data_IF_429132988092
#
_entry.id   IF_429132988092
#
_cell.length_a   1.000
_cell.length_b   1.000
_cell.length_c   1.000
_cell.angle_alpha   90.00
_cell.angle_beta   90.00
_cell.angle_gamma   90.00
#
_symmetry.space_group_name_H-M   'P 1'
#
loop_
_entity.id
_entity.type
_entity.pdbx_description
1 polymer ?
#
# COMPACT_ATOMS: atom_id res chain seq x y z
N UNK A 1 -34.31 11.67 -9.66
CA UNK A 1 -33.40 12.82 -9.58
C UNK A 1 -32.23 11.73 -10.04
N UNK A 2 -31.43 11.68 -10.73
CA UNK A 2 -30.11 11.11 -11.17
C UNK A 2 -29.09 12.26 -10.25
N UNK A 3 -28.64 12.16 -9.03
CA UNK A 3 -27.65 12.61 -8.60
C UNK A 3 -26.74 12.43 -9.18
N UNK A 4 -25.44 13.91 -8.96
CA UNK A 4 -24.40 13.64 -9.77
C UNK A 4 -23.17 12.74 -9.06
N UNK A 5 -22.78 11.52 -9.94
CA UNK A 5 -21.33 10.67 -9.60
C UNK A 5 -19.88 11.18 -9.94
N UNK A 6 -19.39 10.66 -9.07
CA UNK A 6 -18.09 11.10 -9.20
C UNK A 6 -17.76 9.43 -10.12
N UNK A 7 -16.85 9.58 -10.87
CA UNK A 7 -16.91 8.13 -11.41
C UNK A 7 -15.67 8.22 -11.82
N UNK A 8 -14.54 6.50 -11.83
CA UNK A 8 -13.32 6.73 -12.04
C UNK A 8 -13.15 6.02 -13.45
N UNK A 9 -12.65 5.92 -14.26
CA UNK A 9 -12.14 5.38 -15.38
C UNK A 9 -11.02 5.10 -15.42
N UNK A 10 -10.56 3.69 -15.04
CA UNK A 10 -9.37 2.89 -15.00
C UNK A 10 -8.82 2.93 -16.26
N UNK A 11 -7.49 3.12 -17.20
CA UNK A 11 -7.21 2.84 -18.09
C UNK A 11 -6.15 1.66 -17.63
N UNK A 12 -6.58 0.26 -17.86
CA UNK A 12 -5.71 -0.48 -17.66
C UNK A 12 -5.52 -1.68 -19.68
N UNK A 13 -5.74 -1.15 -20.64
CA UNK A 13 -5.51 -1.90 -22.03
C UNK A 13 -4.34 -1.47 -22.53
N UNK A 14 -3.15 -0.96 -21.87
CA UNK A 14 -1.76 -0.98 -22.61
C UNK A 14 -1.37 -2.15 -22.75
N UNK A 15 -0.53 -2.53 -24.06
CA UNK A 15 0.04 -3.73 -23.92
C UNK A 15 1.81 -3.85 -23.89
N UNK A 16 2.08 -2.84 -22.67
CA UNK A 16 2.97 -2.47 -21.78
C UNK A 16 4.61 -2.88 -23.43
N UNK A 17 4.60 -3.00 -24.58
CA UNK A 17 5.54 -2.86 -25.25
C UNK A 17 7.16 -2.79 -25.22
N UNK A 18 7.09 -1.59 -24.27
CA UNK A 18 8.60 -0.69 -23.79
C UNK A 18 8.80 -1.51 -22.43
N UNK A 19 7.80 -2.87 -22.11
CA UNK A 19 8.18 -3.27 -20.89
C UNK A 19 9.27 -4.13 -20.64
N UNK A 20 9.02 -4.63 -22.33
CA UNK A 20 9.70 -6.21 -22.45
C UNK A 20 9.50 -7.34 -21.36
N UNK A 21 8.16 -7.58 -21.07
CA UNK A 21 8.03 -8.45 -20.16
C UNK A 21 6.53 -9.17 -21.44
N UNK A 22 6.87 -10.91 -20.86
CA UNK A 22 5.53 -11.70 -21.32
C UNK A 22 4.43 -11.36 -21.13
N UNK A 23 3.78 -10.43 -19.64
CA UNK A 23 2.96 -10.53 -19.33
C UNK A 23 2.65 -8.60 -19.15
N UNK A 24 1.57 -7.97 -19.34
CA UNK A 24 1.20 -6.15 -19.39
C UNK A 24 1.41 -6.46 -18.09
N UNK A 25 2.28 -5.24 -17.72
CA UNK A 25 2.89 -4.44 -16.52
C UNK A 25 1.50 -4.16 -15.56
N UNK A 26 0.20 -4.00 -16.02
CA UNK A 26 -0.17 -3.28 -14.77
C UNK A 26 -1.02 -4.74 -13.86
N UNK A 27 -0.10 -6.35 -14.77
CA UNK A 27 -1.14 -7.19 -13.43
C UNK A 27 0.54 -7.91 -13.48
N UNK A 28 1.65 -7.27 -13.18
CA UNK A 28 3.03 -7.90 -12.60
C UNK A 28 2.33 -7.04 -10.79
N UNK A 29 3.23 -8.29 -10.19
CA UNK A 29 3.10 -8.10 -8.82
C UNK A 29 3.95 -6.95 -8.50
N UNK A 30 3.78 -6.46 -7.47
CA UNK A 30 4.01 -4.74 -6.34
C UNK A 30 3.63 -5.14 -4.84
N UNK A 31 4.68 -5.47 -4.03
CA UNK A 31 4.39 -5.45 -2.44
C UNK A 31 2.84 -6.32 -2.78
N UNK A 32 2.73 -7.92 -2.96
CA UNK A 32 1.95 -8.88 -2.90
C UNK A 32 0.77 -8.37 -3.57
N UNK A 33 0.19 -7.61 -4.42
CA UNK A 33 -0.70 -7.49 -4.96
C UNK A 33 -0.46 -7.06 -6.57
N UNK A 34 -1.49 -7.05 -7.70
CA UNK A 34 -0.85 -6.77 -8.89
C UNK A 34 -0.77 -4.75 -8.69
N UNK A 35 -0.20 -4.25 -9.69
CA UNK A 35 -0.14 -2.90 -10.08
C UNK A 35 -1.81 -2.58 -10.14
N UNK A 36 -2.57 -3.31 -11.09
CA UNK A 36 -4.03 -2.97 -10.54
C UNK A 36 -4.97 -2.69 -9.80
N UNK A 37 -4.87 -4.00 -9.10
CA UNK A 37 -4.92 -3.51 -7.60
C UNK A 37 -4.75 -2.48 -6.73
N UNK A 38 -3.30 -2.52 -7.03
CA UNK A 38 -3.18 -1.11 -5.94
C UNK A 38 -3.77 0.35 -6.31
N UNK A 39 -3.91 0.32 -8.02
CA UNK A 39 -4.66 1.36 -8.54
C UNK A 39 -6.07 1.49 -7.85
N UNK A 40 -6.65 0.05 -8.23
CA UNK A 40 -8.09 0.26 -7.66
C UNK A 40 -8.70 0.16 -6.51
N UNK A 41 -7.65 -0.24 -5.41
CA UNK A 41 -7.41 -0.04 -4.26
C UNK A 41 -7.74 1.56 -3.54
N UNK A 42 -7.15 2.09 -4.28
CA UNK A 42 -6.80 3.86 -3.92
C UNK A 42 -8.57 4.19 -4.02
N UNK A 43 -9.24 4.16 -4.95
CA UNK A 43 -10.72 4.85 -6.06
C UNK A 43 -11.19 3.75 -5.34
N UNK A 44 -11.25 2.11 -4.52
CA UNK A 44 -12.40 1.64 -4.00
C UNK A 44 -12.76 1.97 -2.82
N UNK A 45 -11.49 2.55 -1.81
CA UNK A 45 -11.48 3.16 -0.30
C UNK A 45 -11.95 4.68 -0.75
N UNK A 46 -11.93 5.04 -1.34
CA UNK A 46 -11.89 6.74 -1.54
C UNK A 46 -13.74 6.98 -1.31
N UNK A 47 -14.00 7.72 -0.14
CA UNK A 47 -15.29 7.71 0.08
C UNK A 47 -15.88 8.88 -1.42
N UNK A 48 -15.95 9.79 -1.94
CA UNK A 48 -16.44 10.46 -2.55
C UNK A 48 -16.53 9.83 -3.99
N UNK A 49 -15.79 8.55 -4.58
CA UNK A 49 -15.78 8.18 -5.39
C UNK A 49 -16.96 6.85 -4.95
N UNK A 50 -17.74 7.15 -6.53
CA UNK A 50 -19.29 6.51 -6.28
C UNK A 50 -19.04 4.85 -7.38
N UNK A 51 -18.78 4.81 -8.25
CA UNK A 51 -18.35 4.30 -9.55
C UNK A 51 -16.50 3.74 -10.21
N UNK A 52 -16.40 2.53 -10.63
CA UNK A 52 -15.27 2.68 -10.81
C UNK A 52 -15.48 1.72 -12.42
N UNK A 53 -15.06 2.14 -13.74
CA UNK A 53 -14.83 1.42 -14.91
C UNK A 53 -13.71 0.87 -15.47
N UNK A 54 -13.10 0.30 -15.48
CA UNK A 54 -11.92 -0.46 -15.91
C UNK A 54 -11.96 -0.26 -17.75
N UNK A 55 -11.06 -0.31 -18.12
CA UNK A 55 -10.84 -0.11 -19.58
C UNK A 55 -9.67 -0.66 -20.35
N UNK A 56 -10.25 -2.31 -20.33
CA UNK A 56 -8.86 -3.41 -20.11
C UNK A 56 -8.72 -3.37 -21.81
N UNK A 57 -7.37 -4.47 -22.06
CA UNK A 57 -7.12 -4.91 -23.53
C UNK A 57 -8.18 -5.85 -23.48
N UNK A 58 -9.02 -5.96 -25.05
CA UNK A 58 -9.74 -7.61 -25.28
C UNK A 58 -9.00 -9.30 -24.97
N UNK A 59 -7.43 -8.76 -24.77
CA UNK A 59 -6.98 -10.78 -24.72
C UNK A 59 -6.79 -10.72 -23.10
N UNK A 60 -6.94 -9.56 -22.43
CA UNK A 60 -6.86 -10.06 -20.84
C UNK A 60 -8.28 -9.33 -20.36
N UNK A 61 -9.21 -9.48 -20.78
CA UNK A 61 -10.51 -8.99 -19.67
C UNK A 61 -11.17 -10.56 -18.74
N UNK A 62 -10.46 -11.23 -19.27
CA UNK A 62 -10.89 -12.39 -18.28
C UNK A 62 -10.02 -12.04 -16.99
N UNK A 63 -8.78 -12.18 -17.23
CA UNK A 63 -7.83 -12.15 -15.77
C UNK A 63 -8.16 -10.93 -15.27
N UNK A 64 -8.78 -9.40 -15.46
CA UNK A 64 -9.40 -8.67 -15.17
C UNK A 64 -10.45 -9.11 -14.70
N UNK A 65 -11.19 -9.88 -14.44
CA UNK A 65 -12.56 -10.09 -14.23
C UNK A 65 -12.31 -11.23 -12.87
N UNK A 66 -11.04 -11.86 -13.17
CA UNK A 66 -10.64 -12.73 -12.28
C UNK A 66 -9.99 -11.79 -10.58
N UNK A 67 -9.22 -11.04 -11.21
CA UNK A 67 -8.75 -10.01 -10.06
C UNK A 67 -9.97 -9.35 -9.45
N UNK A 68 -11.07 -9.08 -10.26
CA UNK A 68 -12.10 -7.91 -9.62
C UNK A 68 -12.94 -8.70 -8.66
N UNK A 69 -13.31 -10.20 -9.25
CA UNK A 69 -14.07 -10.74 -8.28
C UNK A 69 -12.91 -11.78 -7.12
N UNK A 70 -12.49 -11.98 -6.99
CA UNK A 70 -11.09 -12.50 -6.25
C UNK A 70 -11.18 -11.49 -4.65
N UNK A 71 -10.35 -9.96 -5.23
CA UNK A 71 -10.45 -8.85 -4.33
C UNK A 71 -11.87 -8.46 -3.74
N UNK A 72 -12.82 -8.84 -4.56
CA UNK A 72 -14.20 -8.60 -3.80
C UNK A 72 -14.62 -7.01 -3.61
N UNK A 73 -13.78 -6.51 -5.02
CA UNK A 73 -14.43 -4.49 -5.38
C UNK A 73 -15.77 -4.43 -5.60
N UNK A 74 -16.99 -3.38 -4.71
CA UNK A 74 -17.67 -3.14 -5.20
C UNK A 74 -18.33 -1.79 -6.15
N UNK A 75 -17.16 -1.09 -5.91
CA UNK A 75 -17.04 -0.09 -6.80
C UNK A 75 -16.88 -0.24 -8.30
N UNK A 76 -16.40 -1.18 -8.84
CA UNK A 76 -16.02 -1.57 -10.08
C UNK A 76 -17.67 -2.07 -10.88
N UNK A 77 -18.14 -1.58 -11.70
CA UNK A 77 -19.48 -1.66 -12.22
C UNK A 77 -19.29 -1.74 -13.31
N UNK A 78 -18.46 -1.97 -13.94
CA UNK A 78 -18.15 -2.13 -15.67
C UNK A 78 -17.05 -2.31 -15.72
N UNK A 79 -16.45 -3.41 -16.79
CA UNK A 79 -14.99 -3.66 -17.62
C UNK A 79 -15.18 -3.71 -19.00
N UNK A 80 -14.81 -2.70 -19.67
CA UNK A 80 -15.09 -2.71 -20.86
C UNK A 80 -13.57 -2.63 -21.98
N UNK A 81 -13.72 -2.82 -23.07
CA UNK A 81 -12.80 -3.25 -24.20
C UNK A 81 -11.97 -1.94 -24.67
N UNK A 82 -11.08 -1.86 -24.48
CA UNK A 82 -10.23 -0.14 -25.27
C UNK A 82 -9.99 -0.37 -26.19
N UNK A 83 -9.20 0.71 -26.83
CA UNK A 83 -8.84 0.48 -27.98
C UNK A 83 -7.58 0.29 -27.84
N UNK A 84 -6.50 0.46 -29.54
CA UNK A 84 -5.24 0.39 -29.87
C UNK A 84 -4.28 1.47 -29.11
N UNK A 85 -5.05 2.81 -29.08
CA UNK A 85 -4.49 4.48 -28.77
C UNK A 85 -5.12 4.23 -27.23
N UNK A 86 -4.20 5.10 -26.27
CA UNK A 86 -5.05 5.62 -24.99
C UNK A 86 -5.85 6.22 -25.20
N UNK A 87 -6.74 7.01 -26.38
CA UNK A 87 -7.32 7.78 -26.94
C UNK A 87 -8.31 7.11 -26.88
N UNK A 88 -8.28 5.88 -28.15
CA UNK A 88 -9.85 5.09 -28.61
C UNK A 88 -9.91 4.98 -26.89
N UNK A 89 -8.78 4.12 -26.20
CA UNK A 89 -9.56 3.30 -24.59
C UNK A 89 -10.58 4.79 -23.36
N UNK A 90 -9.34 5.57 -23.66
CA UNK A 90 -10.29 6.83 -22.82
C UNK A 90 -11.68 6.89 -23.59
N UNK A 91 -11.97 7.33 -24.75
CA UNK A 91 -12.93 7.24 -25.22
C UNK A 91 -14.14 5.97 -25.24
N UNK A 92 -14.22 4.84 -25.36
CA UNK A 92 -14.63 3.64 -24.83
C UNK A 92 -14.83 3.89 -23.29
N UNK A 93 -13.95 4.05 -22.63
CA UNK A 93 -14.73 4.47 -20.93
C UNK A 93 -15.78 5.63 -20.98
N UNK A 94 -15.57 6.59 -21.38
CA UNK A 94 -16.23 7.61 -21.44
C UNK A 94 -17.72 7.44 -22.06
N UNK A 95 -17.61 6.51 -23.34
CA UNK A 95 -18.67 5.99 -23.97
C UNK A 95 -19.64 4.94 -22.81
N UNK A 96 -19.07 4.63 -22.08
CA UNK A 96 -19.86 3.41 -20.98
C UNK A 96 -20.78 4.34 -19.93
N UNK A 97 -20.03 5.27 -19.60
CA UNK A 97 -20.55 6.32 -18.52
C UNK A 97 -22.13 7.07 -19.02
N UNK A 98 -23.28 7.40 -18.56
CA UNK A 98 -24.12 7.51 -19.33
C UNK A 98 -24.62 9.08 -18.28
N UNK A 99 -24.72 10.15 -19.39
CA UNK A 99 -25.19 11.26 -18.72
C UNK A 99 -23.99 12.14 -18.77
N UNK A 100 -24.09 13.56 -18.90
CA UNK A 100 -23.13 14.36 -19.17
C UNK A 100 -22.94 14.95 -17.73
N UNK A 101 -23.35 15.19 -16.85
CA UNK A 101 -23.55 16.02 -15.57
C UNK A 101 -22.52 15.48 -14.74
N UNK A 102 -21.90 14.21 -14.84
CA UNK A 102 -21.25 13.34 -13.80
C UNK A 102 -19.75 14.19 -13.89
N UNK A 103 -19.32 13.98 -12.49
CA UNK A 103 -17.23 14.14 -12.84
C UNK A 103 -16.76 12.77 -13.08
N UNK A 104 -16.07 12.62 -14.21
CA UNK A 104 -15.21 11.36 -14.28
C UNK A 104 -13.50 11.84 -14.07
N UNK A 105 -13.06 10.92 -13.78
CA UNK A 105 -11.49 10.94 -13.45
C UNK A 105 -11.01 9.60 -14.00
N UNK A 106 -10.30 10.66 -15.27
CA UNK A 106 -9.49 9.39 -15.69
C UNK A 106 -8.19 9.15 -15.84
N UNK A 107 -7.37 7.97 -15.29
CA UNK A 107 -6.29 7.91 -14.61
C UNK A 107 -5.88 6.51 -15.18
N UNK A 108 -4.94 6.41 -15.43
CA UNK A 108 -3.51 5.36 -15.55
C UNK A 108 -3.86 3.87 -14.77
N UNK A 109 -3.81 2.82 -15.23
CA UNK A 109 -4.05 1.51 -14.32
C UNK A 109 -2.52 1.65 -13.70
N UNK A 110 -1.46 1.88 -14.27
CA UNK A 110 -0.03 1.42 -14.05
C UNK A 110 0.71 3.32 -13.35
N UNK A 111 -0.05 3.95 -12.72
CA UNK A 111 0.45 4.73 -11.81
C UNK A 111 -0.29 4.18 -10.09
N UNK A 112 0.18 3.05 -9.22
CA UNK A 112 -0.84 2.41 -8.39
C UNK A 112 -0.08 3.98 -6.83
N UNK A 113 0.56 4.46 -7.58
CA UNK A 113 1.05 5.34 -6.40
C UNK A 113 -0.15 6.50 -6.25
N UNK A 114 -1.07 6.72 -6.64
CA UNK A 114 -1.97 8.30 -6.48
C UNK A 114 -2.42 8.13 -4.89
N UNK A 115 -2.31 9.31 -4.01
CA UNK A 115 -3.35 9.67 -3.04
C UNK A 115 -4.70 10.08 -3.11
N UNK A 116 -5.33 9.58 -2.26
CA UNK A 116 -6.44 10.26 -2.03
C UNK A 116 -6.64 11.82 -2.17
N UNK A 117 -5.60 12.64 -1.43
CA UNK A 117 -5.96 13.83 -1.71
C UNK A 117 -5.41 14.74 -2.81
N UNK A 118 -5.10 13.55 -3.52
CA UNK A 118 -4.92 13.97 -5.08
C UNK A 118 -6.27 13.96 -6.01
N UNK A 119 -6.95 13.17 -5.33
CA UNK A 119 -8.72 13.01 -6.00
C UNK A 119 -9.14 14.02 -5.28
N UNK A 120 -9.32 14.59 -4.27
CA UNK A 120 -9.98 15.37 -3.84
C UNK A 120 -9.92 16.82 -4.62
N UNK A 121 -8.28 17.06 -4.54
CA UNK A 121 -8.22 18.04 -5.54
C UNK A 121 -8.63 18.63 -6.90
N UNK A 122 -8.90 17.04 -7.32
CA UNK A 122 -9.84 17.35 -8.80
C UNK A 122 -11.12 17.66 -8.51
N UNK A 123 -11.45 16.41 -7.89
CA UNK A 123 -13.09 16.41 -7.61
C UNK A 123 -13.44 18.17 -7.30
N UNK A 124 -12.72 19.32 -6.37
CA UNK A 124 -12.89 20.17 -6.10
C UNK A 124 -12.54 21.43 -7.06
N UNK A 125 -11.47 21.25 -7.62
CA UNK A 125 -11.53 22.03 -8.97
C UNK A 125 -12.68 21.83 -10.12
N UNK A 126 -13.09 20.51 -10.61
CA UNK A 126 -14.41 20.44 -10.96
C UNK A 126 -15.68 21.22 -10.18
N UNK A 127 -15.55 22.10 -9.29
CA UNK A 127 -17.04 22.76 -8.75
C UNK A 127 -16.99 24.16 -9.81
N UNK A 128 -15.51 24.24 -10.33
CA UNK A 128 -15.12 25.75 -11.11
C UNK A 128 -14.65 25.68 -12.36
N UNK A 129 -14.53 24.73 -13.14
CA UNK A 129 -14.01 24.35 -13.99
C UNK A 129 -14.53 22.90 -14.65
N UNK A 130 -14.66 22.60 -15.84
CA UNK A 130 -14.95 21.47 -16.87
C UNK A 130 -13.60 20.61 -16.76
N UNK A 131 -12.40 21.07 -16.95
CA UNK A 131 -11.19 19.86 -16.94
C UNK A 131 -10.19 20.53 -16.13
N UNK A 132 -9.79 19.35 -15.62
CA UNK A 132 -8.44 19.70 -14.31
C UNK A 132 -7.39 18.71 -14.92
N UNK A 133 -6.21 19.07 -14.99
CA UNK A 133 -5.12 18.15 -15.27
C UNK A 133 -4.19 18.05 -13.84
N UNK A 134 -3.77 16.79 -13.48
CA UNK A 134 -2.95 16.63 -12.11
C UNK A 134 -1.32 16.80 -12.71
N UNK A 135 -0.47 17.92 -12.29
CA UNK A 135 0.57 17.90 -13.15
C UNK A 135 2.03 18.49 -11.94
N UNK A 136 3.18 17.46 -11.24
CA UNK A 136 4.43 18.32 -11.20
C UNK A 136 5.04 19.46 -11.50
N UNK A 137 6.38 20.32 -10.70
CA UNK A 137 7.18 21.05 -11.11
C UNK A 137 7.92 20.00 -12.11
N UNK A 138 8.09 20.63 -13.17
CA UNK A 138 9.27 19.72 -13.54
C UNK A 138 10.74 20.33 -12.79
N UNK A 139 11.12 19.08 -12.53
CA UNK A 139 12.87 19.21 -11.52
C UNK A 139 13.68 19.24 -12.19
N UNK A 140 14.46 18.58 -13.68
CA UNK A 140 15.07 18.83 -14.62
C UNK A 140 14.80 20.03 -15.62
N UNK A 141 16.19 20.01 -16.06
CA UNK A 141 15.83 21.26 -17.43
C UNK A 141 15.36 20.25 -18.28
N UNK A 142 14.35 20.32 -19.09
CA UNK A 142 13.86 20.53 -20.44
C UNK A 142 14.07 21.44 -21.29
N UNK A 143 14.91 20.65 -22.13
CA UNK A 143 15.58 20.93 -23.40
C UNK A 143 14.49 20.66 -24.93
N UNK A 144 14.56 21.59 -25.82
CA UNK A 144 13.44 21.45 -26.96
C UNK A 144 14.87 21.21 -27.88
N UNK A 145 14.90 20.32 -29.09
CA UNK A 145 15.91 19.32 -29.48
C UNK A 145 15.29 19.82 -31.05
N UNK A 146 15.96 20.05 -31.94
CA UNK A 146 15.96 20.07 -33.26
C UNK A 146 15.79 18.46 -34.05
N UNK A 147 15.65 17.99 -35.52
CA UNK A 147 15.74 17.07 -36.09
C UNK A 147 17.10 16.19 -35.86
N UNK A 148 17.87 17.32 -36.22
CA UNK A 148 19.29 17.01 -36.04
C UNK A 148 20.05 17.19 -34.96
N UNK A 149 19.58 16.80 -34.32
CA UNK A 149 19.67 16.52 -32.32
C UNK A 149 20.50 17.81 -31.56
N UNK A 150 20.23 19.00 -31.87
CA UNK A 150 20.78 20.55 -31.75
C UNK A 150 19.74 20.78 -30.69
N UNK A 151 20.09 21.43 -29.55
CA UNK A 151 19.29 22.55 -29.01
C UNK A 151 19.30 23.50 -29.33
N UNK A 152 17.65 23.40 -29.64
CA UNK A 152 17.02 24.79 -30.42
C UNK A 152 15.85 25.49 -29.35
N UNK A 153 15.95 25.32 -27.94
CA UNK A 153 15.55 26.39 -26.92
C UNK A 153 15.31 25.66 -25.78
N UNK A 154 15.48 26.10 -24.70
CA UNK A 154 15.44 25.88 -23.46
C UNK A 154 14.32 26.69 -22.40
N UNK A 155 13.43 26.23 -22.47
CA UNK A 155 11.78 26.95 -21.87
C UNK A 155 12.33 27.05 -20.67
N UNK A 156 11.71 28.34 -19.93
CA UNK A 156 11.62 28.19 -18.48
C UNK A 156 11.28 27.89 -17.67
N UNK A 157 11.94 27.21 -16.75
CA UNK A 157 11.38 25.61 -15.89
C UNK A 157 10.18 25.91 -14.68
N UNK A 158 10.30 27.09 -14.43
CA UNK A 158 9.35 27.42 -13.81
C UNK A 158 7.62 27.61 -14.03
N UNK A 159 7.39 27.82 -15.09
CA UNK A 159 6.26 27.51 -15.59
C UNK A 159 5.77 25.98 -16.15
N UNK A 160 7.00 25.26 -16.62
CA UNK A 160 6.97 23.56 -16.43
C UNK A 160 6.40 23.13 -16.02
N UNK A 161 5.39 22.11 -16.19
CA UNK A 161 4.93 20.84 -15.25
C UNK A 161 4.81 19.48 -16.09
N UNK A 162 4.43 18.60 -15.40
CA UNK A 162 4.82 17.16 -15.75
C UNK A 162 3.47 16.61 -15.18
N UNK A 163 2.69 16.38 -16.28
CA UNK A 163 1.52 16.00 -16.66
C UNK A 163 1.43 14.49 -15.45
N UNK A 164 0.54 14.06 -15.39
CA UNK A 164 -0.19 13.27 -14.02
C UNK A 164 -1.19 12.86 -14.64
N UNK A 165 -1.82 11.41 -13.99
CA UNK A 165 -2.72 11.17 -14.00
C UNK A 165 -3.58 11.03 -12.17
N UNK A 166 -5.22 11.43 -11.85
CA UNK A 166 -6.18 11.58 -12.70
C UNK A 166 -6.00 12.63 -13.28
N UNK A 167 -6.55 12.43 -14.38
CA UNK A 167 -7.48 13.80 -15.36
C UNK A 167 -8.79 13.92 -15.29
N UNK A 168 -9.28 15.17 -14.97
CA UNK A 168 -10.58 15.02 -14.37
C UNK A 168 -11.46 16.17 -15.21
N UNK A 169 -12.93 15.44 -15.54
CA UNK A 169 -13.76 15.90 -16.70
C UNK A 169 -15.35 16.18 -16.11
N UNK A 170 -15.80 17.27 -16.75
CA UNK A 170 -17.36 16.83 -16.88
C UNK A 170 -17.60 15.72 -17.53
N UNK A 171 -18.65 15.11 -17.47
CA UNK A 171 -18.28 13.73 -18.68
C UNK A 171 -18.86 13.82 -20.00
N UNK A 172 -20.11 15.19 -20.07
CA UNK A 172 -20.28 16.13 -21.07
C UNK A 172 -19.46 16.66 -22.06
N UNK A 173 -18.26 17.10 -21.62
CA UNK A 173 -17.15 18.10 -21.83
C UNK A 173 -16.58 16.81 -22.40
N UNK A 174 -15.73 16.02 -22.05
CA UNK A 174 -14.94 14.91 -22.15
C UNK A 174 -15.60 14.01 -23.02
N UNK A 175 -17.10 13.51 -23.33
CA UNK A 175 -17.98 13.08 -24.83
C UNK A 175 -17.77 13.85 -25.68
N UNK A 176 -17.73 15.09 -25.57
CA UNK A 176 -17.72 15.86 -26.78
C UNK A 176 -16.75 16.15 -27.63
N UNK A 177 -15.58 15.81 -26.67
CA UNK A 177 -14.06 16.14 -27.17
C UNK A 177 -13.73 14.87 -27.90
N UNK A 178 -13.86 14.04 -27.74
CA UNK A 178 -13.83 12.20 -27.81
C UNK A 178 -14.95 12.41 -29.28
N UNK A 179 -16.05 12.88 -29.29
CA UNK A 179 -16.48 12.71 -30.26
C UNK A 179 -16.10 13.27 -31.97
N UNK A 180 -15.86 14.80 -31.13
CA UNK A 180 -15.11 15.40 -32.24
C UNK A 180 -13.67 14.62 -32.51
N UNK A 181 -12.87 14.14 -32.04
CA UNK A 181 -11.96 13.04 -32.19
C UNK A 181 -11.95 12.01 -33.36
N UNK A 182 -13.11 11.58 -33.13
CA UNK A 182 -13.16 10.73 -34.24
C UNK A 182 -13.66 10.61 -35.78
N UNK A 183 -13.66 11.86 -36.10
CA UNK A 183 -13.36 12.46 -37.22
C UNK A 183 -11.84 12.90 -37.61
N UNK A 184 -10.62 13.06 -36.92
CA UNK A 184 -9.68 13.23 -37.24
C UNK A 184 -8.83 12.47 -37.04
N UNK A 185 -7.85 11.92 -38.50
CA UNK A 185 -7.31 10.74 -38.63
C UNK A 185 -5.53 11.25 -38.14
N UNK A 186 -5.44 12.11 -37.86
CA UNK A 186 -4.28 13.00 -37.89
C UNK A 186 -4.36 13.49 -36.29
N UNK A 187 -4.34 13.05 -35.26
CA UNK A 187 -4.72 13.87 -34.01
C UNK A 187 -3.04 13.59 -33.80
N UNK A 188 -2.49 15.34 -33.08
CA UNK A 188 -1.35 15.04 -32.55
C UNK A 188 -1.51 15.30 -30.90
N UNK A 189 -2.88 14.34 -29.97
CA UNK A 189 -2.62 14.74 -28.98
C UNK A 189 -2.53 13.91 -27.51
N UNK A 190 -1.19 13.99 -26.58
CA UNK A 190 -1.00 12.99 -25.80
C UNK A 190 -1.96 12.48 -24.98
N UNK A 191 -3.09 13.15 -24.19
CA UNK A 191 -3.80 12.78 -23.27
C UNK A 191 -5.34 13.66 -23.54
N UNK A 192 -6.08 13.71 -22.61
CA UNK A 192 -7.48 13.65 -22.50
C UNK A 192 -7.62 15.25 -22.96
N UNK A 193 -6.75 16.20 -21.86
CA UNK A 193 -6.42 17.46 -21.34
C UNK A 193 -6.32 17.77 -23.35
N UNK A 194 -5.20 17.46 -23.84
CA UNK A 194 -5.13 18.15 -25.14
C UNK A 194 -5.78 18.30 -25.92
N UNK A 195 -7.06 17.16 -25.38
CA UNK A 195 -8.02 17.23 -26.37
C UNK A 195 -9.34 18.55 -26.69
N UNK A 196 -9.34 18.65 -25.27
CA UNK A 196 -10.01 19.70 -24.94
C UNK A 196 -9.66 20.99 -25.30
N UNK A 197 -8.30 21.22 -25.16
CA UNK A 197 -7.75 22.42 -25.80
C UNK A 197 -7.53 22.66 -27.46
N UNK A 198 -7.62 21.17 -27.62
CA UNK A 198 -7.34 21.57 -29.54
C UNK A 198 -8.72 21.41 -29.81
N UNK A 199 -9.93 21.29 -29.09
CA UNK A 199 -11.29 21.61 -29.37
C UNK A 199 -11.70 22.85 -29.32
N UNK A 200 -11.06 23.49 -27.94
CA UNK A 200 -11.49 24.73 -27.53
C UNK A 200 -12.86 24.56 -26.59
N UNK A 201 -12.66 23.66 -25.73
CA UNK A 201 -13.84 22.89 -25.40
C UNK A 201 -13.81 23.58 -23.81
N UNK A 202 -12.79 24.57 -23.31
CA UNK A 202 -12.98 25.20 -22.39
C UNK A 202 -11.47 24.88 -21.50
N UNK A 203 -11.14 26.12 -20.51
CA UNK A 203 -9.51 25.91 -19.71
C UNK A 203 -9.52 25.10 -18.82
N UNK A 204 -8.25 24.55 -19.10
CA UNK A 204 -7.93 23.21 -18.22
C UNK A 204 -7.36 24.08 -16.80
N UNK A 205 -7.70 23.68 -15.51
CA UNK A 205 -6.96 23.75 -14.48
C UNK A 205 -6.35 23.01 -13.95
N UNK A 206 -4.54 23.19 -13.36
CA UNK A 206 -3.42 22.64 -13.15
C UNK A 206 -3.61 22.43 -11.34
N UNK A 207 -4.27 20.89 -10.51
CA UNK A 207 -4.36 20.74 -9.55
C UNK A 207 -2.68 20.26 -9.37
N UNK A 208 -2.24 20.05 -7.80
CA UNK A 208 -0.96 19.44 -7.45
C UNK A 208 -0.75 18.31 -7.37
N UNK A 209 -0.09 17.59 -8.21
CA UNK A 209 -0.14 16.19 -7.85
C UNK A 209 1.36 15.87 -7.07
N UNK A 210 1.38 14.39 -6.54
CA UNK A 210 2.35 13.79 -6.04
C UNK A 210 3.69 13.67 -7.02
N UNK A 211 4.51 13.31 -6.42
CA UNK A 211 6.26 13.38 -6.88
C UNK A 211 6.23 11.66 -6.67
N UNK A 212 5.32 10.82 -5.99
CA UNK A 212 5.53 9.79 -5.64
C UNK A 212 4.54 8.37 -6.77
N UNK A 213 3.61 9.55 -7.27
CA UNK A 213 2.50 9.24 -8.18
C UNK A 213 3.20 8.70 -9.75
N UNK A 214 4.44 8.04 -9.03
CA UNK A 214 4.96 7.65 -10.91
C UNK A 214 4.29 6.85 -11.89
N UNK A 215 4.60 6.82 -13.24
CA UNK A 215 4.04 5.87 -14.01
C UNK A 215 5.25 4.77 -14.30
N UNK A 216 4.54 3.67 -14.11
CA UNK A 216 5.12 2.52 -14.64
C UNK A 216 5.34 2.70 -15.65
N UNK A 217 6.35 2.56 -16.49
CA UNK A 217 7.17 2.40 -17.44
C UNK A 217 8.32 1.66 -17.71
N UNK A 218 9.11 1.21 -17.18
CA UNK A 218 10.47 0.81 -17.30
C UNK A 218 10.44 0.01 -16.24
N UNK A 219 11.00 -1.65 -16.46
CA UNK A 219 11.53 -2.14 -15.43
C UNK A 219 11.57 -1.86 -14.38
N UNK A 220 12.85 -0.89 -13.94
CA UNK A 220 13.34 -0.14 -12.98
C UNK A 220 12.31 0.42 -12.27
N UNK A 221 10.86 0.91 -13.04
CA UNK A 221 10.44 1.76 -11.75
C UNK A 221 9.30 0.49 -11.44
N UNK A 222 9.53 -0.45 -11.22
CA UNK A 222 9.23 -1.58 -10.27
C UNK A 222 9.64 -1.16 -9.12
N UNK A 223 10.89 -1.94 -9.18
CA UNK A 223 11.80 -1.60 -8.22
C UNK A 223 11.40 -0.36 -7.49
N UNK A 224 11.18 0.93 -7.86
CA UNK A 224 11.02 2.14 -7.25
C UNK A 224 9.47 2.18 -6.84
N UNK A 225 8.78 1.47 -7.59
CA UNK A 225 7.78 1.63 -6.97
C UNK A 225 7.42 0.84 -5.76
N UNK A 226 8.25 -0.14 -5.21
CA UNK A 226 8.08 -1.17 -4.48
C UNK A 226 8.93 -0.96 -3.28
N UNK A 227 10.08 0.25 -3.37
CA UNK A 227 10.46 1.01 -2.19
C UNK A 227 9.63 2.00 -1.88
N UNK A 228 8.69 2.50 -2.41
CA UNK A 228 8.16 3.65 -1.98
C UNK A 228 6.80 3.09 -1.42
N UNK A 229 6.40 2.10 -1.75
CA UNK A 229 5.23 1.47 -1.12
C UNK A 229 5.47 0.81 0.40
N UNK A 230 7.09 -0.03 0.12
CA UNK A 230 7.56 -0.36 1.67
C UNK A 230 8.07 1.21 2.36
N UNK A 231 8.03 2.27 1.58
CA UNK A 231 7.98 3.58 2.58
C UNK A 231 7.21 4.37 2.86
N UNK A 232 6.00 3.94 2.32
CA UNK A 232 4.28 4.35 2.41
C UNK A 232 3.76 3.80 3.13
N UNK A 233 4.91 2.77 4.10
CA UNK A 233 4.08 2.19 5.27
C UNK A 233 2.76 2.64 5.85
N UNK A 234 1.73 2.31 5.96
CA UNK A 234 0.56 2.88 6.89
C UNK A 234 1.07 3.34 7.95
N UNK A 235 1.17 5.14 7.82
CA UNK A 235 1.34 5.72 8.85
C UNK A 235 0.29 5.98 9.99
N UNK A 236 -0.22 5.27 10.56
CA UNK A 236 -1.12 5.32 11.61
C UNK A 236 -0.62 6.73 13.10
N UNK A 237 -1.18 7.25 12.53
CA UNK A 237 -1.37 8.60 13.63
C UNK A 237 -1.84 8.51 14.86
N UNK A 238 -1.40 9.30 16.18
CA UNK A 238 -1.82 9.00 17.63
C UNK A 238 -2.59 9.41 17.46
N UNK A 239 -3.74 9.70 16.81
CA UNK A 239 -5.24 10.40 16.50
C UNK A 239 -6.07 9.21 15.88
N UNK A 240 -5.54 8.23 15.84
CA UNK A 240 -7.03 7.23 15.86
C UNK A 240 -7.51 7.00 16.74
N UNK A 241 -9.15 6.69 16.69
CA UNK A 241 -10.05 6.08 17.68
C UNK A 241 -9.74 5.26 18.43
N UNK A 242 -9.90 4.52 19.58
CA UNK A 242 -9.47 3.24 20.39
C UNK A 242 -10.50 2.34 19.20
N UNK A 243 -9.28 1.23 19.10
CA UNK A 243 -9.92 0.01 18.29
C UNK A 243 -11.15 -0.56 19.25
N UNK A 244 -12.07 -1.10 18.41
CA UNK A 244 -12.94 -2.06 19.28
C UNK A 244 -12.13 -3.33 19.46
N UNK A 245 -12.07 -3.73 20.58
CA UNK A 245 -11.64 -4.89 20.83
C UNK A 245 -12.26 -6.32 22.12
N UNK A 246 -13.45 -5.66 22.10
CA UNK A 246 -14.84 -6.09 22.93
C UNK A 246 -14.59 -7.49 22.63
N UNK A 247 -14.64 -8.60 23.34
CA UNK A 247 -14.95 -10.28 23.36
C UNK A 247 -13.88 -10.70 22.00
N UNK A 248 -12.49 -10.30 21.18
CA UNK A 248 -11.91 -10.57 20.84
C UNK A 248 -11.05 -11.31 21.45
N UNK A 249 -10.06 -12.49 20.98
CA UNK A 249 -9.24 -13.41 21.47
C UNK A 249 -7.67 -12.54 20.72
N UNK A 250 -6.93 -12.29 21.91
CA UNK A 250 -6.26 -12.00 20.82
C UNK A 250 -4.39 -12.49 22.27
N UNK A 251 -3.50 -13.45 20.90
CA UNK A 251 -2.53 -13.89 21.89
C UNK A 251 -1.28 -13.30 21.50
N UNK A 252 -0.70 -12.78 22.16
CA UNK A 252 0.65 -11.92 22.75
C UNK A 252 1.87 -12.72 22.86
N UNK A 253 2.67 -12.84 21.80
CA UNK A 253 4.01 -13.56 22.38
C UNK A 253 5.25 -12.35 22.51
N UNK A 254 6.07 -12.28 23.35
CA UNK A 254 6.73 -11.42 24.12
C UNK A 254 6.31 -10.50 24.87
N UNK A 255 5.14 -11.02 25.28
CA UNK A 255 4.34 -10.57 26.76
C UNK A 255 4.84 -9.45 27.73
N UNK A 256 6.07 -9.89 28.30
CA UNK A 256 6.39 -9.34 29.52
C UNK A 256 7.28 -8.24 30.02
N UNK A 257 7.38 -7.77 29.16
CA UNK A 257 8.04 -6.65 29.26
C UNK A 257 7.80 -5.39 27.78
N UNK A 258 7.69 -4.33 27.88
CA UNK A 258 8.14 -3.45 26.68
C UNK A 258 6.47 -3.51 26.22
N UNK A 259 6.74 -3.10 24.57
CA UNK A 259 5.29 -3.22 24.01
C UNK A 259 4.55 -4.04 23.65
N UNK A 260 4.74 -5.32 23.95
CA UNK A 260 4.20 -6.72 24.22
C UNK A 260 3.37 -6.46 25.39
N UNK A 261 3.57 -6.18 26.74
CA UNK A 261 3.27 -5.55 27.82
C UNK A 261 2.16 -4.78 27.75
N UNK A 262 2.77 -3.52 26.96
CA UNK A 262 1.68 -2.20 26.62
C UNK A 262 0.38 -3.17 25.60
N UNK A 263 0.83 -3.58 24.98
CA UNK A 263 -0.23 -4.53 24.03
C UNK A 263 -1.24 -5.33 24.70
N UNK A 264 -0.82 -6.22 26.02
CA UNK A 264 -2.06 -6.79 26.79
C UNK A 264 -2.56 -5.80 27.44
N UNK A 265 -1.91 -4.72 28.06
CA UNK A 265 -3.01 -4.14 29.05
C UNK A 265 -3.87 -3.02 28.54
N UNK A 266 -3.24 -2.66 27.35
CA UNK A 266 -4.60 -1.77 26.59
C UNK A 266 -5.65 -3.05 26.35
N UNK A 267 -4.98 -4.52 25.71
CA UNK A 267 -6.35 -5.32 24.76
C UNK A 267 -7.06 -5.69 26.00
N UNK A 268 -6.62 -5.38 27.37
CA UNK A 268 -7.61 -6.09 27.98
C UNK A 268 -7.77 -4.83 29.06
N UNK A 269 -7.85 -3.77 28.62
CA UNK A 269 -8.97 -2.37 29.05
C UNK A 269 -9.92 -2.07 28.15
N UNK A 270 -9.17 -2.90 26.79
CA UNK A 270 -10.66 -3.20 25.82
C UNK A 270 -11.56 -4.01 26.06
N UNK A 271 -11.53 -4.78 26.63
CA UNK A 271 -12.28 -6.17 27.61
C UNK A 271 -11.90 -7.19 25.99
N UNK A 272 -11.02 -7.00 25.89
CA UNK A 272 -10.36 -8.45 24.87
C UNK A 272 -9.70 -9.61 25.90
N UNK A 273 -10.32 -10.90 25.07
CA UNK A 273 -9.26 -12.14 25.85
C UNK A 273 -8.00 -12.50 25.19
N UNK A 274 -7.09 -11.81 26.34
CA UNK A 274 -5.73 -11.66 26.49
C UNK A 274 -5.06 -12.47 26.67
N UNK A 275 -4.33 -13.79 26.22
CA UNK A 275 -3.24 -14.40 25.94
C UNK A 275 -1.69 -14.12 25.95
N UNK A 276 -1.39 -14.23 26.74
CA UNK A 276 0.01 -13.30 27.56
C UNK A 276 0.79 -14.30 27.59
N UNK A 277 1.98 -14.14 26.57
CA UNK A 277 2.99 -15.13 26.81
C UNK A 277 4.17 -14.93 26.45
N UNK A 278 5.17 -16.00 26.89
CA UNK A 278 6.31 -15.66 27.17
C UNK A 278 7.56 -16.70 27.89
N UNK A 279 8.53 -16.03 27.63
CA UNK A 279 9.45 -17.23 28.49
C UNK A 279 9.60 -17.21 29.58
N UNK A 280 8.94 -16.15 30.40
CA UNK A 280 8.74 -16.13 32.40
C UNK A 280 7.54 -16.71 32.19
N UNK A 281 6.50 -17.28 31.58
CA UNK A 281 5.49 -18.33 31.31
C UNK A 281 5.71 -19.83 31.22
N UNK A 282 7.01 -19.81 30.62
CA UNK A 282 7.50 -21.22 30.03
C UNK A 282 7.51 -21.27 28.96
N UNK A 283 7.13 -20.63 28.09
CA UNK A 283 7.03 -20.23 26.34
C UNK A 283 7.72 -20.07 25.76
N UNK A 284 9.08 -20.76 25.15
CA UNK A 284 9.67 -19.58 24.05
C UNK A 284 9.98 -19.76 22.60
N UNK A 285 9.24 -18.91 21.68
CA UNK A 285 8.44 -18.87 20.83
C UNK A 285 9.41 -19.55 19.03
N UNK A 286 10.98 -19.85 19.84
CA UNK A 286 11.51 -21.17 19.14
C UNK A 286 11.14 -22.57 19.14
N UNK A 287 10.33 -22.95 20.35
CA UNK A 287 9.99 -24.03 20.65
C UNK A 287 8.14 -24.45 19.79
N UNK A 288 8.55 -24.84 19.08
CA UNK A 288 7.08 -25.31 17.82
C UNK A 288 6.08 -25.94 18.62
N UNK A 289 6.35 -26.94 19.51
CA UNK A 289 5.45 -27.74 20.20
C UNK A 289 4.45 -26.90 21.25
N UNK A 290 5.42 -26.38 21.96
CA UNK A 290 4.84 -25.21 23.07
C UNK A 290 4.05 -23.48 22.25
N UNK A 291 4.55 -23.33 20.97
CA UNK A 291 3.49 -22.54 20.13
C UNK A 291 2.55 -22.78 20.35
N UNK A 292 2.62 -23.90 19.53
CA UNK A 292 1.26 -25.19 19.30
C UNK A 292 0.32 -25.11 20.08
N UNK A 293 0.68 -26.11 21.07
CA UNK A 293 -0.20 -26.03 22.23
C UNK A 293 -0.48 -24.79 22.89
N UNK A 294 -0.13 -23.76 23.21
CA UNK A 294 -0.69 -22.45 23.68
C UNK A 294 -1.91 -21.98 22.29
N UNK A 295 -1.76 -21.96 21.13
CA UNK A 295 -2.53 -21.51 19.98
C UNK A 295 -4.07 -22.64 20.27
N UNK A 296 -3.48 -24.14 20.95
CA UNK A 296 -4.73 -24.72 20.52
C UNK A 296 -5.77 -24.72 21.99
N UNK A 297 -4.94 -24.36 22.90
CA UNK A 297 -5.65 -24.48 23.89
C UNK A 297 -6.43 -22.80 24.22
N UNK A 298 -5.93 -22.21 23.38
CA UNK A 298 -6.54 -21.08 23.57
C UNK A 298 -8.05 -21.03 22.43
N UNK A 299 -7.97 -21.71 21.22
CA UNK A 299 -9.00 -22.39 20.53
C UNK A 299 -9.98 -23.13 21.35
N UNK A 300 -9.40 -23.77 22.55
CA UNK A 300 -10.65 -24.46 22.74
C UNK A 300 -11.21 -24.17 23.98
N UNK A 301 -10.64 -23.29 24.42
CA UNK A 301 -10.73 -22.08 25.71
C UNK A 301 -12.03 -21.00 24.90
N UNK A 302 -11.27 -20.24 23.71
CA UNK A 302 -12.22 -19.16 23.59
C UNK A 302 -13.04 -19.08 22.16
N UNK A 303 -12.78 -20.55 21.80
CA UNK A 303 -13.48 -20.93 20.39
C UNK A 303 -12.78 -20.16 19.06
N UNK A 304 -11.88 -19.23 18.65
CA UNK A 304 -11.42 -18.36 17.69
C UNK A 304 -10.10 -17.62 18.28
N UNK A 305 -9.44 -17.37 17.32
CA UNK A 305 -7.83 -16.56 17.32
C UNK A 305 -7.98 -15.40 16.36
N UNK A 306 -8.59 -14.30 17.36
CA UNK A 306 -8.75 -13.12 16.54
C UNK A 306 -7.35 -12.35 15.55
N UNK A 307 -6.75 -12.05 16.30
CA UNK A 307 -5.16 -11.78 16.81
C UNK A 307 -4.10 -12.31 17.51
N UNK A 308 -2.78 -12.75 16.32
CA UNK A 308 -1.91 -13.18 16.66
C UNK A 308 -0.51 -12.28 16.86
N UNK A 309 -0.02 -11.87 18.24
CA UNK A 309 1.42 -10.65 18.28
C UNK A 309 2.71 -11.36 18.43
N UNK A 310 3.65 -11.22 17.50
CA UNK A 310 4.92 -11.49 17.72
C UNK A 310 6.18 -10.51 17.89
N UNK A 311 5.78 -10.00 19.58
CA UNK A 311 6.51 -8.97 19.88
C UNK A 311 8.36 -9.63 20.62
N UNK A 312 8.19 -10.90 20.68
CA UNK A 312 9.45 -11.52 20.96
C UNK A 312 10.97 -11.26 19.85
N UNK A 313 11.54 -10.53 20.75
CA UNK A 313 12.85 -10.23 19.97
C UNK A 313 14.12 -9.67 20.78
N UNK A 314 15.60 -10.08 20.50
CA UNK A 314 16.64 -10.19 20.88
C UNK A 314 17.27 -9.10 20.18
N UNK A 315 18.34 -7.96 20.65
CA UNK A 315 19.41 -7.08 19.93
C UNK A 315 20.53 -7.68 21.08
N UNK A 316 21.72 -7.75 20.13
CA UNK A 316 23.27 -7.49 20.26
C UNK A 316 23.59 -6.58 19.77
N UNK A 317 24.36 -4.98 20.48
CA UNK A 317 25.18 -4.61 19.89
C UNK A 317 26.47 -4.51 20.38
N UNK A 318 27.45 -4.45 19.02
CA UNK A 318 29.20 -5.39 18.89
C UNK A 318 29.40 -5.13 17.35
N UNK A 319 30.95 -4.72 17.08
CA UNK A 319 31.12 -5.55 16.10
C UNK A 319 31.11 -6.72 15.30
N UNK A 320 30.48 -7.23 14.06
CA UNK A 320 30.44 -8.51 14.05
C UNK A 320 31.51 -9.69 14.78
N UNK A 321 33.04 -9.17 14.22
CA UNK A 321 34.05 -9.79 14.48
C UNK A 321 34.20 -10.15 15.87
N UNK A 322 33.77 -9.12 16.85
CA UNK A 322 33.76 -9.17 17.98
C UNK A 322 32.43 -10.15 18.96
N UNK A 323 31.65 -10.50 18.06
CA UNK A 323 30.67 -11.38 18.79
C UNK A 323 30.88 -12.90 18.23
N UNK A 324 30.57 -13.37 19.37
CA UNK A 324 30.72 -15.22 19.24
C UNK A 324 29.38 -15.82 18.38
N UNK A 325 29.44 -16.97 18.06
CA UNK A 325 28.13 -17.41 17.19
C UNK A 325 26.86 -17.78 18.23
N UNK A 326 27.41 -18.39 19.66
CA UNK A 326 26.00 -18.49 20.25
C UNK A 326 25.24 -17.37 20.56
N UNK A 327 25.63 -15.73 20.37
CA UNK A 327 25.14 -14.77 20.14
C UNK A 327 24.54 -14.07 18.85
N UNK A 328 25.14 -14.98 18.28
CA UNK A 328 24.74 -14.58 16.93
C UNK A 328 23.74 -15.48 16.17
N UNK A 329 23.70 -16.91 16.62
CA UNK A 329 22.39 -17.76 17.07
C UNK A 329 21.17 -17.33 17.93
N UNK A 330 21.35 -16.62 18.93
CA UNK A 330 20.44 -16.41 19.87
C UNK A 330 19.82 -15.17 18.87
N UNK A 331 20.49 -14.25 18.32
CA UNK A 331 19.47 -13.46 17.49
C UNK A 331 18.73 -14.07 16.23
N UNK A 332 18.95 -14.83 15.33
CA UNK A 332 18.87 -15.81 14.15
C UNK A 332 17.26 -16.80 15.01
N UNK A 333 17.99 -17.29 15.87
CA UNK A 333 16.76 -17.98 16.80
C UNK A 333 15.48 -17.22 17.34
N UNK A 334 15.77 -16.53 17.86
CA UNK A 334 14.45 -15.42 18.80
C UNK A 334 13.81 -14.68 17.40
N UNK A 335 14.82 -13.71 16.45
CA UNK A 335 13.86 -12.58 15.73
C UNK A 335 13.87 -13.13 14.82
N UNK A 336 14.36 -14.37 13.65
CA UNK A 336 13.81 -14.86 12.76
C UNK A 336 13.14 -16.66 12.55
N UNK A 337 13.69 -17.35 13.11
CA UNK A 337 13.22 -18.46 13.70
C UNK A 337 11.80 -18.58 14.10
N UNK A 338 11.72 -17.83 15.40
CA UNK A 338 10.88 -17.44 16.28
C UNK A 338 9.43 -17.38 15.75
N UNK A 339 10.03 -16.55 14.97
CA UNK A 339 8.57 -15.17 13.77
C UNK A 339 8.42 -16.54 13.19
N UNK A 340 8.82 -17.26 12.16
CA UNK A 340 8.33 -18.19 11.55
C UNK A 340 7.42 -19.32 12.05
N UNK A 341 7.64 -19.49 13.35
CA UNK A 341 7.22 -21.06 14.19
C UNK A 341 6.25 -19.89 14.31
N UNK A 342 5.90 -19.07 14.87
CA UNK A 342 4.77 -18.48 15.36
C UNK A 342 4.00 -17.77 14.11
N UNK A 343 4.54 -17.23 13.07
CA UNK A 343 3.50 -17.22 11.99
C UNK A 343 2.67 -18.41 11.06
N UNK A 344 3.72 -19.48 11.10
CA UNK A 344 2.96 -20.67 10.67
C UNK A 344 2.00 -21.33 11.73
N UNK A 345 2.48 -21.21 12.93
CA UNK A 345 1.15 -22.26 13.71
C UNK A 345 0.18 -21.30 14.00
N UNK A 346 0.11 -19.90 14.02
CA UNK A 346 -0.82 -18.97 13.67
C UNK A 346 -1.80 -18.98 12.82
N UNK A 347 -1.22 -19.40 11.77
CA UNK A 347 -1.77 -19.49 10.16
C UNK A 347 -2.46 -20.81 10.24
N UNK A 348 -2.27 -21.73 10.87
CA UNK A 348 -2.82 -23.45 10.69
C UNK A 348 -4.38 -23.45 12.07
N UNK A 349 -3.63 -22.44 13.27
CA UNK A 349 -4.68 -22.57 14.17
C UNK A 349 -6.45 -21.20 13.84
N UNK A 350 -5.71 -20.43 12.79
CA UNK A 350 -7.00 -19.35 12.01
C UNK A 350 -7.03 -19.71 10.87
N UNK A 351 -6.95 -20.56 9.82
CA UNK A 351 -7.12 -20.97 8.79
C UNK A 351 -8.10 -21.01 8.18
N UNK A 352 -9.42 -21.76 9.24
CA UNK A 352 -10.63 -21.79 9.25
C UNK A 352 -11.47 -20.67 9.39
N UNK A 353 -11.09 -20.21 10.02
CA UNK A 353 -11.98 -18.92 11.11
C UNK A 353 -11.66 -17.26 10.49
N UNK A 354 -10.21 -17.46 9.71
CA UNK A 354 -9.55 -16.47 9.22
C UNK A 354 -8.93 -15.61 10.70
N UNK A 355 -8.79 -14.16 10.40
CA UNK A 355 -7.72 -13.49 11.49
C UNK A 355 -6.03 -12.73 11.29
N UNK A 356 -5.62 -12.20 12.10
CA UNK A 356 -4.42 -11.20 11.89
C UNK A 356 -3.37 -11.63 12.42
N UNK A 357 -2.04 -11.92 11.68
CA UNK A 357 -0.82 -12.00 12.66
C UNK A 357 0.03 -10.50 12.36
N UNK A 358 0.44 -10.15 13.31
CA UNK A 358 1.26 -9.10 13.55
C UNK A 358 3.00 -9.36 13.96
N UNK A 359 4.12 -9.58 12.67
CA UNK A 359 5.43 -9.54 13.38
C UNK A 359 5.93 -8.23 13.58
N UNK A 360 7.09 -8.11 14.78
CA UNK A 360 7.93 -6.96 14.54
C UNK A 360 9.04 -6.64 14.08
N UNK A 361 9.54 -6.21 13.05
CA UNK A 361 10.10 -5.34 12.56
C UNK A 361 11.10 -4.63 12.96
N UNK A 362 12.13 -3.49 12.91
CA UNK A 362 12.65 -2.20 13.26
C UNK A 362 13.04 -0.74 11.85
N UNK A 363 13.23 -0.03 12.21
CA UNK A 363 13.78 1.00 11.08
C UNK A 363 14.98 0.27 10.32
N UNK A 364 15.68 -0.58 11.16
CA UNK A 364 16.85 -1.52 10.52
C UNK A 364 16.64 -1.86 9.48
N UNK A 365 15.53 -2.57 9.05
CA UNK A 365 14.75 -3.64 7.91
C UNK A 365 15.29 -2.90 6.75
N UNK A 366 15.50 -1.22 6.59
CA UNK A 366 15.42 -0.40 4.85
C UNK A 366 16.62 -0.01 4.92
N UNK A 367 17.77 -0.58 5.94
CA UNK A 367 18.98 -0.15 5.81
C UNK A 367 19.91 -0.94 6.77
N UNK A 368 20.83 -2.09 6.71
CA UNK A 368 21.78 -2.49 7.88
C UNK A 368 22.51 -1.21 8.31
N UNK A 369 22.46 -1.47 9.89
CA UNK A 369 23.35 -0.94 10.69
C UNK A 369 24.29 -1.48 11.35
N UNK A 370 25.59 -0.22 11.25
CA UNK A 370 27.16 -0.83 12.18
C UNK A 370 26.54 -0.99 12.98
N UNK A 371 27.52 -2.10 14.06
CA UNK A 371 27.45 -2.72 15.10
C UNK A 371 25.95 -3.54 16.15
N UNK A 372 24.80 -3.45 14.87
CA UNK A 372 23.99 -4.51 15.00
C UNK A 372 23.63 -4.95 13.28
N UNK A 373 24.51 -5.48 13.08
CA UNK A 373 24.06 -6.06 11.77
C UNK A 373 23.40 -7.42 11.85
N UNK A 374 23.48 -8.18 12.39
CA UNK A 374 22.87 -9.49 12.84
C UNK A 374 21.17 -9.39 12.99
N UNK A 375 21.32 -8.25 14.13
CA UNK A 375 19.44 -8.11 13.97
C UNK A 375 18.57 -7.32 12.68
N UNK A 376 19.66 -6.18 12.45
CA UNK A 376 19.34 -5.29 10.97
C UNK A 376 18.57 -6.25 9.97
N UNK A 377 19.68 -7.83 9.93
CA UNK A 377 19.35 -8.91 8.43
C UNK A 377 18.24 -9.54 9.09
N UNK A 378 17.68 -9.56 10.25
CA UNK A 378 17.06 -10.44 10.71
C UNK A 378 15.80 -9.69 11.09
N UNK A 379 15.41 -8.66 11.18
CA UNK A 379 14.47 -7.56 10.71
C UNK A 379 13.99 -7.15 9.33
N UNK A 380 14.72 -7.18 8.35
CA UNK A 380 14.65 -7.08 6.66
C UNK A 380 13.88 -8.31 6.35
N UNK A 381 14.62 -9.31 7.08
CA UNK A 381 13.97 -11.23 6.91
C UNK A 381 12.38 -10.57 7.04
N UNK A 382 11.96 -10.59 8.16
CA UNK A 382 10.48 -10.58 8.82
C UNK A 382 9.71 -9.30 7.84
N UNK A 383 9.78 -8.45 7.06
CA UNK A 383 8.98 -7.69 6.22
C UNK A 383 9.14 -8.69 4.79
N UNK A 384 10.54 -9.19 4.25
CA UNK A 384 10.30 -9.38 3.39
C UNK A 384 9.22 -10.97 3.82
N UNK A 385 9.23 -11.60 4.44
CA UNK A 385 8.82 -13.35 5.13
C UNK A 385 6.73 -12.72 5.20
N UNK A 386 6.59 -11.62 5.90
CA UNK A 386 5.14 -10.92 6.13
C UNK A 386 4.88 -10.83 4.56
N UNK A 387 5.27 -10.04 3.41
CA UNK A 387 4.85 -9.98 2.38
C UNK A 387 4.65 -11.06 1.37
N UNK A 388 5.55 -12.26 1.86
CA UNK A 388 5.46 -13.50 0.84
C UNK A 388 4.25 -14.68 1.90
N UNK A 389 4.51 -14.37 2.90
CA UNK A 389 3.19 -15.38 3.62
C UNK A 389 1.62 -14.38 3.52
N UNK A 390 1.71 -12.71 3.48
CA UNK A 390 0.48 -12.61 2.77
C UNK A 390 -0.12 -13.14 1.56
N UNK A 391 0.18 -13.34 0.42
CA UNK A 391 0.12 -14.16 -0.34
C UNK A 391 -0.79 -15.44 -0.32
N UNK A 392 0.57 -16.10 0.36
CA UNK A 392 -0.42 -17.37 1.00
C UNK A 392 -1.24 -17.51 1.83
N UNK A 393 -1.24 -16.67 2.87
CA UNK A 393 -2.55 -16.63 3.69
C UNK A 393 -3.96 -15.84 3.13
N UNK A 394 -3.60 -15.55 1.94
CA UNK A 394 -4.95 -14.60 1.87
C UNK A 394 -6.30 -15.57 1.01
N UNK A 395 -5.93 -16.96 0.95
CA UNK A 395 -7.05 -17.58 0.57
C UNK A 395 -7.86 -18.46 1.44
N UNK A 396 -7.24 -18.24 2.68
CA UNK A 396 -7.90 -18.27 4.46
C UNK A 396 -8.63 -17.54 5.01
N UNK A 397 -8.29 -15.85 4.26
CA UNK A 397 -8.75 -14.57 5.19
C UNK A 397 -8.11 -14.43 6.23
N UNK A 398 -6.33 -15.00 6.33
CA UNK A 398 -5.52 -14.70 7.46
C UNK A 398 -4.90 -13.91 6.99
N UNK A 399 -4.77 -12.44 7.55
CA UNK A 399 -4.08 -11.17 7.03
C UNK A 399 -2.35 -11.68 7.94
N UNK A 400 -1.55 -10.87 7.73
CA UNK A 400 0.15 -10.85 8.23
C UNK A 400 0.56 -9.26 7.48
N UNK A 401 0.75 -8.49 8.61
CA UNK A 401 1.90 -7.57 8.66
C UNK A 401 2.51 -7.35 9.42
N UNK A 402 4.00 -6.54 8.93
CA UNK A 402 4.81 -6.38 9.60
C UNK A 402 4.46 -4.69 10.25
N UNK A 403 5.34 -4.97 11.69
CA UNK A 403 4.83 -3.46 12.81
C UNK A 403 6.44 -3.25 12.68
N UNK A 404 6.53 -1.65 12.21
CA UNK A 404 7.44 -1.13 12.29
C UNK A 404 7.45 -0.07 12.93
N UNK A 405 8.39 -0.22 14.31
CA UNK A 405 7.92 1.26 15.75
C UNK A 405 9.50 1.58 15.31
N UNK A 406 9.15 3.31 15.34
CA UNK A 406 10.35 4.23 15.48
C UNK A 406 11.20 3.35 17.05
N UNK A 407 12.19 4.74 17.50
CA UNK A 407 12.76 4.26 18.84
C UNK A 407 11.82 4.32 19.42
N UNK A 408 11.93 3.53 20.49
CA UNK A 408 10.85 3.62 21.47
C UNK A 408 10.61 3.04 22.82
N UNK A 409 10.62 3.65 23.56
CA UNK A 409 11.01 3.81 25.26
C UNK A 409 10.76 1.94 25.59
N UNK A 410 11.48 1.55 25.93
CA UNK A 410 11.24 -0.08 26.24
C UNK A 410 12.83 -0.54 27.08
N UNK A 411 12.76 -1.41 27.94
CA UNK A 411 14.25 -1.94 28.42
C UNK A 411 15.04 -2.18 27.12
N UNK A 412 14.82 -3.10 26.73
CA UNK A 412 15.51 -3.52 25.43
C UNK A 412 16.19 -2.39 25.00
N UNK A 413 15.73 -1.45 24.51
CA UNK A 413 16.18 0.02 24.04
C UNK A 413 17.55 0.25 25.24
N UNK A 414 16.86 0.85 26.79
CA UNK A 414 17.60 1.62 27.54
C UNK A 414 18.88 0.66 27.92
N UNK A 415 18.53 -1.05 27.48
CA UNK A 415 19.98 -1.88 28.06
C UNK A 415 20.73 -1.84 26.37
N UNK A 416 20.68 -1.27 25.57
CA UNK A 416 21.73 -1.23 24.32
C UNK A 416 21.87 -0.03 24.02
N UNK A 417 21.27 0.66 24.27
CA UNK A 417 21.94 2.40 23.80
C UNK A 417 21.98 3.60 25.32
N UNK A 418 21.53 3.37 26.24
CA UNK A 418 21.51 4.03 27.79
C UNK A 418 20.13 5.06 27.77
N UNK A 419 20.17 5.90 28.47
CA UNK A 419 19.26 6.85 28.71
C UNK A 419 19.14 7.60 27.38
N UNK A 420 18.09 8.18 26.40
CA UNK A 420 17.72 8.92 25.84
C UNK A 420 16.50 9.40 26.15
N UNK A 421 16.43 10.77 25.46
CA UNK A 421 15.34 12.12 26.11
C UNK A 421 13.88 11.42 25.14
N UNK A 422 13.11 11.60 26.48
CA UNK A 422 11.88 11.16 26.45
C UNK A 422 11.16 11.32 25.00
N UNK A 423 11.17 12.80 24.39
CA UNK A 423 11.03 13.17 23.80
C UNK A 423 11.11 13.26 22.38
N UNK A 424 12.48 12.21 22.61
CA UNK A 424 13.10 11.86 21.09
C UNK A 424 12.54 9.87 21.38
N UNK A 425 11.62 9.27 22.09
CA UNK A 425 11.46 8.27 21.89
C UNK A 425 9.58 7.94 21.64
N UNK A 426 9.21 7.09 20.96
CA UNK A 426 7.51 6.91 21.24
C UNK A 426 7.38 6.03 22.50
N UNK A 427 6.24 6.44 22.94
CA UNK A 427 5.48 5.40 24.29
C UNK A 427 5.56 4.37 23.55
N UNK A 428 5.58 3.06 24.36
CA UNK A 428 5.18 2.00 24.06
C UNK A 428 3.41 1.65 24.02
N UNK A 429 2.80 2.53 24.65
CA UNK A 429 1.65 2.64 24.32
C UNK A 429 1.04 2.87 22.90
N UNK A 430 1.60 3.77 22.39
CA UNK A 430 1.26 4.52 21.08
C UNK A 430 1.71 3.46 19.97
N UNK A 431 2.30 2.54 20.12
CA UNK A 431 2.86 1.54 19.62
C UNK A 431 2.04 0.33 19.96
N UNK A 432 1.54 0.13 21.22
CA UNK A 432 0.69 -0.65 21.17
C UNK A 432 -0.78 -0.57 20.61
N UNK A 433 -1.13 0.32 20.95
CA UNK A 433 -2.32 1.10 20.34
C UNK A 433 -2.67 1.02 18.42
N UNK A 434 -1.45 1.43 17.62
CA UNK A 434 -1.40 1.52 16.41
C UNK A 434 -1.19 -0.38 15.91
N UNK A 435 -0.25 -0.98 16.95
CA UNK A 435 -0.49 -2.33 16.53
C UNK A 435 -1.88 -3.13 16.36
N UNK A 436 -2.60 -2.91 17.44
CA UNK A 436 -3.75 -3.66 17.43
C UNK A 436 -4.95 -2.85 16.38
N UNK A 437 -4.98 -1.55 16.26
CA UNK A 437 -5.85 -0.84 14.88
C UNK A 437 -5.30 -1.62 13.70
N UNK A 438 -4.02 -2.17 13.31
CA UNK A 438 -3.35 -2.68 12.27
C UNK A 438 -3.95 -4.11 11.92
N UNK A 439 -4.20 -4.91 13.37
CA UNK A 439 -4.59 -6.13 13.28
C UNK A 439 -6.17 -6.22 12.68
N UNK A 440 -7.09 -5.00 13.27
CA UNK A 440 -8.10 -4.96 12.81
C UNK A 440 -8.65 -4.23 11.59
N UNK A 441 -7.52 -3.87 10.77
CA UNK A 441 -7.57 -3.44 9.54
C UNK A 441 -7.39 -4.46 8.40
N UNK A 442 -8.55 -4.39 7.25
CA UNK A 442 -8.18 -5.18 6.53
C UNK A 442 -7.10 -5.37 5.33
N UNK A 443 -5.87 -4.47 5.64
CA UNK A 443 -4.47 -4.83 5.39
C UNK A 443 -4.02 -5.69 5.09
N UNK A 444 -3.16 -6.16 4.79
CA UNK A 444 -1.88 -7.28 4.54
C UNK A 444 -0.90 -7.40 4.13
N UNK A 445 -0.02 -8.52 4.07
CA UNK A 445 1.41 -7.92 3.50
C UNK A 445 2.31 -6.36 3.82
N UNK A 446 1.53 -5.32 4.41
CA UNK A 446 1.98 -4.17 4.60
C UNK A 446 3.09 -3.93 5.66
N UNK A 447 3.83 -3.04 6.01
CA UNK A 447 4.90 -2.20 6.79
C UNK A 447 3.94 -1.28 7.19
N UNK A 448 3.90 -1.33 8.38
CA UNK A 448 3.01 -0.40 9.35
C UNK A 448 4.16 0.53 9.64
N UNK A 449 4.51 1.48 9.84
CA UNK A 449 5.25 2.39 10.25
C UNK A 449 4.48 3.10 11.72
N UNK A 450 4.97 3.10 12.71
CA UNK A 450 4.75 3.68 13.67
C UNK A 450 5.51 4.82 14.00
N UNK A 451 5.55 6.12 13.95
CA UNK A 451 6.32 7.63 13.96
C UNK A 451 5.53 8.27 15.29
N UNK A 452 6.99 9.26 15.81
CA UNK A 452 6.67 10.44 16.40
C UNK A 452 5.65 11.34 15.81
#
# INVERSE_FOLDING_TARGET
MSGHRNIAIILASGSGVRFGAPMPKQFLKLAGKTVLEHTLDVFERHPAIDEIVIVGNADNLLLTNEIINRAGYRKVTKVVSGGVTRQQSSAAGIASVVGDRHKVLVHDAVRPLLDHTTIDRCLDALERCDAVDTAIPASDTVIRVTTDSHIADIPDRSVLRLGQTPQAFRSGVLRKAHDLAKNESELKVTDDCGLILHYGLGDVEVVAGDINNIKITYPSDIYLADRIFQLRARRIGTGEGKPDLSGRTIVVFGASRGIGKSICDIAAAGEANVIAVSRANGVDICDEKAVRATLRETIESHGRIDAVIATAGVLRTGLIAGQDYATIDEQLSTNLRGSIVVAREAFEAMRDTGGSIALFTSSSYTRGRARYSVYSATKAAIVNLAQALSEEFLPFHVRINAINPERTATPMRTENFGAEPTEALLDASVVARATLSACLSPATGEVVDIRL
#
